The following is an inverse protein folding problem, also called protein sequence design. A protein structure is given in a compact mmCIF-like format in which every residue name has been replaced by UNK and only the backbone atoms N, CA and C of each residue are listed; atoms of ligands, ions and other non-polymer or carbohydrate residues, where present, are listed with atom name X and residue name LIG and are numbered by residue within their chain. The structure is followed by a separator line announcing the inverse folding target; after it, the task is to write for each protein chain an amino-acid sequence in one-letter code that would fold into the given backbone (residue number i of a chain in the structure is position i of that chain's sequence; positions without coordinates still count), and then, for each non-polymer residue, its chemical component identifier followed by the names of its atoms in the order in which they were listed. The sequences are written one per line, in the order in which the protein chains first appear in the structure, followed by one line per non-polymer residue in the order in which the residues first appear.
data_IF_115998388431
#
_entry.id   IF_115998388431
#
_cell.length_a   1.000
_cell.length_b   1.000
_cell.length_c   1.000
_cell.angle_alpha   90.00
_cell.angle_beta   90.00
_cell.angle_gamma   90.00
#
_symmetry.space_group_name_H-M   'P 1'
#
loop_
_entity.id
_entity.type
_entity.pdbx_description
1 polymer ?
#
# COMPACT_ATOMS: atom_id res chain seq x y z
N UNK A 1 4.92 5.92 3.18
CA UNK A 1 3.29 6.94 3.17
C UNK A 1 4.18 8.80 3.85
N UNK A 2 3.74 9.27 2.84
CA UNK A 2 4.32 10.65 3.11
C UNK A 2 3.64 11.77 4.10
N UNK A 3 3.99 12.67 4.67
CA UNK A 3 3.57 13.14 5.62
C UNK A 3 1.62 13.78 4.95
N UNK A 4 1.57 13.54 4.01
CA UNK A 4 0.28 14.10 3.27
C UNK A 4 -0.46 13.17 3.26
N UNK A 5 -0.20 11.76 3.57
CA UNK A 5 -1.11 10.14 3.22
C UNK A 5 -0.98 9.43 2.39
N UNK A 6 0.13 10.50 1.11
CA UNK A 6 0.22 9.82 -0.03
C UNK A 6 1.06 8.40 0.36
N UNK A 7 1.20 7.50 -0.56
CA UNK A 7 1.79 6.48 -0.74
C UNK A 7 3.32 6.78 -1.69
N UNK A 8 4.67 7.66 -0.99
CA UNK A 8 5.78 7.96 -2.06
C UNK A 8 6.43 6.84 -2.56
N UNK A 9 6.47 5.13 -1.63
CA UNK A 9 7.18 4.29 -1.94
C UNK A 9 6.85 3.05 -1.56
N UNK A 10 6.46 2.19 -2.47
CA UNK A 10 6.31 0.45 -1.74
C UNK A 10 7.09 -0.64 -2.14
N UNK A 11 7.24 -1.83 -1.14
CA UNK A 11 7.71 -2.90 -1.96
C UNK A 11 7.14 -4.21 -1.60
N UNK A 12 6.98 -4.87 -2.26
CA UNK A 12 7.28 -6.48 -1.99
C UNK A 12 8.10 -6.78 -0.74
N UNK A 13 7.10 -7.40 0.10
CA UNK A 13 7.78 -8.07 1.63
C UNK A 13 7.27 -9.35 1.75
N UNK A 14 6.82 -10.13 0.72
CA UNK A 14 6.22 -11.72 0.70
C UNK A 14 5.80 -11.83 -0.75
N UNK A 15 6.56 -12.05 -1.79
CA UNK A 15 6.39 -12.25 -3.35
C UNK A 15 5.72 -13.49 -3.81
N UNK A 16 4.54 -13.20 -4.37
CA UNK A 16 4.80 -14.14 -5.42
C UNK A 16 4.81 -13.24 -6.98
N UNK A 17 5.67 -14.19 -7.61
CA UNK A 17 6.17 -13.27 -8.83
C UNK A 17 5.57 -12.57 -10.23
N UNK A 18 4.66 -13.42 -10.12
CA UNK A 18 3.98 -13.12 -11.48
C UNK A 18 2.67 -11.91 -10.71
N UNK A 19 2.58 -11.69 -9.38
CA UNK A 19 1.34 -10.54 -8.99
C UNK A 19 2.27 -9.35 -8.42
N UNK A 20 3.29 -9.40 -8.22
CA UNK A 20 4.02 -8.33 -7.51
C UNK A 20 3.98 -6.66 -8.15
N UNK A 21 3.85 -7.03 -9.41
CA UNK A 21 3.33 -5.96 -10.26
C UNK A 21 2.10 -5.40 -10.15
N UNK A 22 1.47 -6.26 -10.21
CA UNK A 22 -0.58 -6.03 -9.66
C UNK A 22 -0.72 -5.30 -8.25
N UNK A 23 0.29 -5.98 -7.28
CA UNK A 23 0.27 -5.44 -5.88
C UNK A 23 0.83 -3.85 -5.52
N UNK A 24 1.89 -3.88 -6.10
CA UNK A 24 2.59 -2.61 -5.90
C UNK A 24 1.84 -1.55 -7.12
N UNK A 25 1.23 -1.46 -7.93
CA UNK A 25 -0.29 -0.60 -8.97
C UNK A 25 -1.19 -0.46 -8.18
N UNK A 26 -1.54 -1.16 -7.32
CA UNK A 26 -2.94 -1.35 -5.94
C UNK A 26 -2.19 -0.24 -4.84
N UNK A 27 -1.20 -1.02 -4.36
CA UNK A 27 -0.86 0.17 -3.05
C UNK A 27 -0.49 1.28 -3.50
N UNK A 28 0.18 1.87 -4.78
CA UNK A 28 0.46 2.83 -4.66
C UNK A 28 -0.67 4.27 -5.20
N UNK A 29 -1.86 3.58 -5.49
CA UNK A 29 -2.75 4.42 -5.40
C UNK A 29 -3.73 4.64 -4.46
N UNK A 30 -3.13 4.25 -3.33
CA UNK A 30 -3.87 4.28 -2.03
C UNK A 30 -3.15 5.91 -1.22
N UNK A 31 -4.86 6.46 -0.80
CA UNK A 31 -4.18 6.90 0.08
C UNK A 31 -5.00 6.96 1.33
N UNK A 32 -3.92 7.86 2.19
CA UNK A 32 -4.27 7.54 3.64
C UNK A 32 -4.50 8.84 4.34
N UNK A 33 -5.02 9.26 5.93
CA UNK A 33 -5.12 10.04 6.31
C UNK A 33 -3.55 9.50 7.04
N UNK A 34 -2.86 11.24 7.41
CA UNK A 34 -1.60 11.26 7.90
C UNK A 34 -1.30 11.11 8.80
N UNK A 35 -0.15 10.14 9.38
CA UNK A 35 -0.16 9.74 10.35
C UNK A 35 0.36 10.72 11.71
N UNK A 36 -0.22 11.32 12.28
CA UNK A 36 0.39 12.69 13.20
C UNK A 36 0.84 12.02 14.33
N UNK A 37 2.07 13.04 15.00
CA UNK A 37 3.11 12.42 16.34
C UNK A 37 2.87 14.10 16.53
N UNK A 38 2.11 13.91 18.07
CA UNK A 38 2.12 15.32 19.15
C UNK A 38 1.37 16.24 18.11
N UNK A 39 0.24 16.05 17.15
CA UNK A 39 -0.67 16.96 16.03
C UNK A 39 0.38 17.49 14.93
N UNK A 40 1.48 17.31 14.69
CA UNK A 40 1.98 17.31 13.22
C UNK A 40 2.57 16.37 12.53
N UNK A 41 1.85 16.04 11.50
CA UNK A 41 2.10 14.95 10.41
C UNK A 41 3.28 14.52 10.24
N UNK A 42 3.68 13.42 10.54
CA UNK A 42 4.73 12.66 9.76
C UNK A 42 4.45 11.19 8.70
N UNK A 43 6.03 11.28 8.26
CA UNK A 43 5.83 10.13 6.84
C UNK A 43 5.94 9.11 7.91
N UNK A 44 5.65 7.69 7.04
CA UNK A 44 5.49 6.28 8.41
C UNK A 44 5.25 5.43 7.43
N UNK A 45 5.80 4.02 8.09
CA UNK A 45 5.72 3.00 7.31
C UNK A 45 4.70 1.96 7.94
N UNK A 46 4.28 1.83 6.93
CA UNK A 46 2.74 0.48 7.16
C UNK A 46 3.45 -0.65 6.36
N UNK A 47 2.81 -1.76 6.76
CA UNK A 47 2.33 -3.51 6.21
C UNK A 47 0.87 -3.71 5.87
N UNK A 48 0.48 -3.92 4.58
CA UNK A 48 -0.56 -3.85 4.26
C UNK A 48 -0.68 -5.44 3.37
N UNK A 49 -1.65 -6.55 3.70
CA UNK A 49 -1.62 -7.58 3.11
C UNK A 49 -2.33 -7.38 1.30
N UNK A 50 -2.29 -8.24 0.43
CA UNK A 50 -3.03 -7.82 -0.57
C UNK A 50 -3.15 -9.62 -1.18
N UNK A 51 -4.71 -9.66 -1.47
CA UNK A 51 -5.46 -10.92 -1.72
C UNK A 51 -6.05 -10.99 -2.63
N UNK A 52 -5.57 -11.69 -3.80
CA UNK A 52 -5.91 -11.33 -5.10
C UNK A 52 -6.89 -13.24 -5.26
N UNK A 53 -7.74 -13.21 -6.06
CA UNK A 53 -9.01 -14.31 -5.79
C UNK A 53 -9.70 -14.15 -7.29
N UNK A 54 -9.41 -15.38 -7.76
CA UNK A 54 -10.31 -15.85 -9.40
C UNK A 54 -11.53 -16.37 -9.14
N UNK A 55 -12.64 -15.60 -9.20
CA UNK A 55 -13.88 -15.22 -9.46
C UNK A 55 -14.26 -15.96 -10.72
N UNK A 56 -14.60 -17.29 -10.79
CA UNK A 56 -15.57 -18.14 -12.03
C UNK A 56 -17.00 -16.89 -12.19
N UNK A 57 -16.51 -15.92 -13.67
CA UNK A 57 -17.37 -15.33 -14.29
C UNK A 57 -19.05 -16.51 -14.57
N UNK A 58 -19.99 -16.32 -13.93
CA UNK A 58 -21.39 -17.12 -14.43
C UNK A 58 -21.80 -16.44 -16.05
#
# INVERSE_FOLDING_TARGET
IDKTGRVAKARVVKSIPELDAAAIQCVMEWEFRPAQKGGQPVATIASAPITFTITKKK
#
